data_IF_877294910690
#
_entry.id   IF_877294910690
#
_cell.length_a   1.000
_cell.length_b   1.000
_cell.length_c   1.000
_cell.angle_alpha   90.00
_cell.angle_beta   90.00
_cell.angle_gamma   90.00
#
_symmetry.space_group_name_H-M   'P 1'
#
loop_
_entity.id
_entity.type
_entity.pdbx_description
1 polymer ?
#
# COMPACT_ATOMS: atom_id res chain seq x y z
N UNK A 1 -48.77 -19.74 60.70
CA UNK A 1 -47.54 -19.53 60.76
C UNK A 1 -46.62 -20.13 59.80
N UNK A 2 -46.00 -19.34 58.49
CA UNK A 2 -45.86 -18.05 58.29
C UNK A 2 -46.25 -17.58 57.25
N UNK A 3 -47.21 -16.71 56.63
CA UNK A 3 -47.42 -15.82 55.24
C UNK A 3 -46.36 -14.99 55.15
N UNK A 4 -45.45 -15.01 53.86
CA UNK A 4 -44.99 -14.26 53.53
C UNK A 4 -45.76 -12.89 53.03
N UNK A 5 -46.12 -11.83 53.78
CA UNK A 5 -46.22 -10.59 53.12
C UNK A 5 -45.25 -9.46 53.55
N UNK A 6 -44.44 -9.65 52.44
CA UNK A 6 -43.18 -8.90 52.24
C UNK A 6 -44.08 -7.76 50.81
N UNK A 7 -44.81 -7.19 50.43
CA UNK A 7 -45.04 -6.38 49.82
C UNK A 7 -44.04 -5.30 49.76
N UNK A 8 -42.95 -5.98 49.24
CA UNK A 8 -42.16 -4.16 49.53
C UNK A 8 -41.69 -3.94 47.91
N UNK A 9 -42.51 -2.91 47.62
CA UNK A 9 -42.59 -2.15 46.45
C UNK A 9 -40.96 -1.66 46.11
N UNK A 10 -40.76 -3.16 44.80
CA UNK A 10 -39.06 -2.59 44.55
C UNK A 10 -39.23 -1.12 43.47
N UNK A 11 -38.57 -0.12 43.86
CA UNK A 11 -38.89 0.97 42.73
C UNK A 11 -39.09 0.77 41.41
N UNK A 12 -40.35 1.41 40.93
CA UNK A 12 -40.61 1.77 39.56
C UNK A 12 -39.68 2.01 38.53
N UNK A 13 -38.58 2.08 38.14
CA UNK A 13 -38.07 2.49 37.41
C UNK A 13 -38.62 2.72 35.33
N UNK A 14 -38.97 4.07 35.45
CA UNK A 14 -38.94 4.22 33.74
C UNK A 14 -38.42 3.93 32.65
N UNK A 15 -38.54 2.39 32.30
CA UNK A 15 -37.54 2.32 31.07
C UNK A 15 -37.95 3.06 30.10
N UNK A 16 -36.96 4.45 29.84
CA UNK A 16 -37.36 4.70 28.94
C UNK A 16 -37.29 4.19 27.45
N UNK A 17 -38.36 4.08 26.72
CA UNK A 17 -38.11 2.94 25.39
C UNK A 17 -37.69 4.31 24.42
N UNK A 18 -37.01 5.26 24.32
CA UNK A 18 -36.51 5.74 23.35
C UNK A 18 -35.67 4.95 22.60
N UNK A 19 -36.24 4.63 21.62
CA UNK A 19 -36.18 4.15 20.00
C UNK A 19 -34.64 4.41 19.99
N UNK A 20 -32.93 3.67 20.57
CA UNK A 20 -31.82 4.52 20.15
C UNK A 20 -31.70 4.41 18.51
N UNK A 21 -32.19 5.38 18.07
CA UNK A 21 -32.14 5.89 16.58
C UNK A 21 -30.34 5.42 16.20
N UNK A 22 -30.21 4.88 15.39
CA UNK A 22 -28.97 4.59 14.68
C UNK A 22 -29.01 5.20 13.96
N UNK A 23 -28.08 6.60 14.29
CA UNK A 23 -27.94 7.26 12.80
C UNK A 23 -27.13 7.41 12.19
N UNK A 24 -27.24 6.59 11.15
CA UNK A 24 -26.20 6.17 10.27
C UNK A 24 -26.00 7.40 9.41
N UNK A 25 -24.41 7.89 9.41
CA UNK A 25 -24.03 9.06 8.77
C UNK A 25 -24.22 8.65 6.89
N UNK A 26 -25.18 9.50 6.38
CA UNK A 26 -25.06 9.02 4.99
C UNK A 26 -24.17 9.44 4.04
N UNK A 27 -23.19 10.65 4.43
CA UNK A 27 -22.27 10.52 3.86
C UNK A 27 -20.44 10.14 4.03
N UNK A 28 -20.85 9.37 4.72
CA UNK A 28 -19.64 8.60 4.87
C UNK A 28 -19.09 7.60 3.39
N UNK A 29 -19.88 7.24 2.66
CA UNK A 29 -19.68 6.40 1.91
C UNK A 29 -19.06 7.41 0.45
N UNK A 30 -19.75 8.92 0.36
CA UNK A 30 -19.56 9.65 -0.17
C UNK A 30 -18.17 10.29 0.17
N UNK A 31 -17.59 10.37 1.80
CA UNK A 31 -16.34 10.87 1.22
C UNK A 31 -15.42 9.63 1.09
N UNK A 32 -15.14 8.73 1.24
CA UNK A 32 -14.94 7.80 0.61
C UNK A 32 -14.43 7.79 -0.37
N UNK A 33 -14.92 7.75 -1.30
CA UNK A 33 -15.11 7.92 -3.00
C UNK A 33 -14.06 9.31 -3.32
N UNK A 34 -15.02 9.99 -2.84
CA UNK A 34 -14.05 11.75 -2.76
C UNK A 34 -12.64 11.56 -2.76
N UNK A 35 -12.22 11.03 -1.21
CA UNK A 35 -11.00 10.64 -0.77
C UNK A 35 -9.73 10.01 -1.97
N UNK A 36 -10.57 8.60 -2.51
CA UNK A 36 -9.79 7.77 -3.77
C UNK A 36 -10.10 8.76 -4.96
N UNK A 37 -10.57 9.18 -5.35
CA UNK A 37 -10.75 10.40 -6.48
C UNK A 37 -9.83 11.77 -6.39
N UNK A 38 -9.46 11.58 -4.93
CA UNK A 38 -8.18 13.19 -4.62
C UNK A 38 -7.35 12.16 -4.78
N UNK A 39 -6.62 10.90 -4.24
CA UNK A 39 -5.61 10.32 -4.87
C UNK A 39 -5.21 9.78 -5.75
N UNK A 40 -6.17 9.49 -6.53
CA UNK A 40 -5.90 9.21 -8.29
C UNK A 40 -5.69 10.16 -8.73
N UNK A 41 -6.58 11.24 -8.36
CA UNK A 41 -6.12 12.54 -9.59
C UNK A 41 -4.32 13.07 -8.64
N UNK A 42 -3.98 12.90 -7.75
CA UNK A 42 -2.85 13.44 -7.37
C UNK A 42 -1.69 12.54 -7.99
N UNK A 43 -2.10 11.26 -8.67
CA UNK A 43 -0.81 10.36 -8.75
C UNK A 43 -1.27 11.05 -10.63
N UNK A 44 -1.91 10.96 -10.78
CA UNK A 44 -1.79 12.02 -12.35
C UNK A 44 -1.26 13.11 -12.53
N UNK A 45 -1.60 14.20 -11.70
CA UNK A 45 -0.83 15.28 -11.33
C UNK A 45 0.94 15.45 -11.38
N UNK A 46 0.74 14.06 -10.80
CA UNK A 46 2.38 13.80 -10.64
C UNK A 46 3.24 13.08 -11.19
N UNK A 47 2.76 12.19 -12.18
CA UNK A 47 3.01 10.92 -12.56
C UNK A 47 2.72 11.15 -14.23
N UNK A 48 1.92 12.29 -14.63
CA UNK A 48 0.95 12.09 -15.66
C UNK A 48 -0.44 11.56 -15.87
N UNK A 49 -0.90 11.95 -15.95
CA UNK A 49 -2.34 11.09 -16.27
C UNK A 49 -2.70 10.05 -17.19
N UNK A 50 -1.53 9.49 -18.30
CA UNK A 50 -1.59 8.25 -18.92
C UNK A 50 -1.05 7.61 -17.44
N UNK A 51 0.37 7.52 -17.12
CA UNK A 51 0.83 6.48 -16.19
C UNK A 51 0.27 6.45 -14.78
N UNK A 52 0.05 8.02 -14.33
CA UNK A 52 -1.31 7.78 -12.80
C UNK A 52 -2.73 7.04 -13.17
N UNK A 53 -3.02 7.02 -14.16
CA UNK A 53 -4.16 5.98 -14.48
C UNK A 53 -4.11 4.71 -14.62
N UNK A 54 -2.56 4.36 -15.58
CA UNK A 54 -2.48 3.01 -15.47
C UNK A 54 -2.45 2.53 -14.27
N UNK A 55 -1.67 3.22 -13.11
CA UNK A 55 -1.63 3.19 -11.94
C UNK A 55 -2.71 2.37 -10.95
N UNK A 56 -3.47 3.47 -11.35
CA UNK A 56 -4.78 3.16 -10.65
C UNK A 56 -5.52 2.18 -11.08
N UNK A 57 -5.55 1.71 -12.09
CA UNK A 57 -6.70 1.10 -12.62
C UNK A 57 -5.52 -0.56 -12.59
N UNK A 58 -4.25 -0.31 -12.24
CA UNK A 58 -3.63 -1.72 -11.98
C UNK A 58 -4.07 -2.04 -10.20
N UNK A 59 -4.09 -1.47 -9.70
CA UNK A 59 -4.09 -1.02 -8.07
C UNK A 59 -5.11 -2.03 -7.71
N UNK A 60 -6.33 -1.19 -8.38
CA UNK A 60 -7.79 -1.61 -8.21
C UNK A 60 -7.83 -3.52 -9.01
N UNK A 61 -7.60 -3.62 -9.95
CA UNK A 61 -7.81 -5.02 -10.58
C UNK A 61 -6.64 -6.15 -9.12
N UNK A 62 -5.92 -5.67 -9.27
CA UNK A 62 -4.79 -6.50 -8.22
C UNK A 62 -4.56 -6.76 -6.85
N UNK A 63 -5.35 -5.69 -6.09
CA UNK A 63 -5.54 -5.58 -5.06
C UNK A 63 -7.28 -5.02 -4.40
N UNK A 64 -8.28 -5.00 -4.61
CA UNK A 64 -9.25 -4.50 -4.60
C UNK A 64 -9.78 -4.37 -3.60
N UNK A 65 -9.37 -5.46 -2.59
CA UNK A 65 -9.73 -5.20 -0.94
C UNK A 65 -8.36 -4.40 -0.77
N UNK A 66 -7.44 -4.08 -0.62
CA UNK A 66 -6.80 -2.60 -0.30
C UNK A 66 -6.55 -1.72 -0.96
N UNK A 67 -7.24 -1.30 -2.10
CA UNK A 67 -7.07 -0.66 -3.12
C UNK A 67 -6.87 1.39 -2.37
N UNK A 68 -7.92 1.46 -1.48
CA UNK A 68 -7.55 2.83 -0.69
C UNK A 68 -6.15 2.50 0.26
N UNK A 69 -5.97 1.84 0.95
CA UNK A 69 -4.65 1.34 1.61
C UNK A 69 -3.28 1.37 0.82
N UNK A 70 -3.48 1.16 -0.54
CA UNK A 70 -2.48 0.91 -1.48
C UNK A 70 -2.28 2.22 -2.16
N UNK A 71 -3.60 2.93 -2.35
CA UNK A 71 -3.59 4.74 -3.39
C UNK A 71 -2.56 5.61 -1.69
N UNK A 72 -3.02 5.33 -0.44
CA UNK A 72 -2.59 6.02 0.28
C UNK A 72 -1.02 5.64 0.73
N UNK A 73 -0.46 4.76 0.79
CA UNK A 73 1.00 4.02 0.70
C UNK A 73 1.73 4.38 -0.46
N UNK A 74 1.31 4.29 -1.49
CA UNK A 74 1.99 4.72 -2.89
C UNK A 74 2.15 6.24 -2.89
N UNK A 75 1.28 6.72 -2.38
CA UNK A 75 1.01 8.53 -2.21
C UNK A 75 2.12 8.84 -1.37
N UNK A 76 2.30 8.34 -0.38
CA UNK A 76 3.56 8.40 0.78
C UNK A 76 4.65 7.87 0.01
N UNK A 77 4.71 7.36 -0.95
CA UNK A 77 6.37 6.48 -1.15
C UNK A 77 6.24 7.50 -2.59
N UNK A 78 5.68 8.08 -3.27
CA UNK A 78 5.99 9.09 -4.55
C UNK A 78 6.54 10.17 -3.29
N UNK A 79 5.80 10.65 -2.42
CA UNK A 79 6.15 11.66 -1.71
C UNK A 79 7.02 11.65 -0.85
N UNK A 80 7.69 10.94 -0.31
CA UNK A 80 9.17 11.04 -0.39
C UNK A 80 10.40 10.81 -1.09
N UNK A 81 10.07 10.95 -1.67
CA UNK A 81 11.23 10.61 -3.82
C UNK A 81 10.81 12.28 -4.14
N UNK A 82 12.18 12.75 -4.27
CA UNK A 82 12.03 14.55 -4.64
C UNK A 82 12.29 14.63 -6.58
N UNK A 83 13.35 13.07 -6.65
CA UNK A 83 13.64 12.99 -8.16
C UNK A 83 13.14 11.68 -8.22
N UNK A 84 11.77 11.97 -9.06
CA UNK A 84 10.83 11.04 -9.64
C UNK A 84 11.36 10.63 -10.88
N UNK A 85 12.12 9.68 -11.26
CA UNK A 85 11.71 9.24 -13.11
C UNK A 85 10.75 8.31 -13.39
N UNK A 86 10.24 9.20 -13.91
CA UNK A 86 8.74 8.73 -14.84
C UNK A 86 9.40 7.25 -15.64
N UNK A 87 9.83 7.16 -16.14
CA UNK A 87 11.04 5.93 -17.04
C UNK A 87 10.51 4.72 -16.48
N UNK A 88 11.27 4.86 -15.05
CA UNK A 88 11.63 3.80 -14.40
C UNK A 88 10.18 3.32 -14.49
N UNK A 89 9.33 4.41 -13.72
CA UNK A 89 8.30 3.96 -12.99
C UNK A 89 7.03 3.00 -14.26
N UNK A 90 6.87 3.45 -15.03
CA UNK A 90 6.70 3.54 -16.16
C UNK A 90 7.00 2.21 -16.77
N UNK A 91 8.02 1.56 -16.44
CA UNK A 91 8.83 0.49 -16.66
C UNK A 91 8.38 -0.38 -15.94
N UNK A 92 8.22 -0.51 -14.73
CA UNK A 92 7.84 -1.27 -13.73
C UNK A 92 6.26 -1.39 -13.78
N UNK A 93 5.39 -0.42 -14.19
CA UNK A 93 3.66 -0.21 -14.13
C UNK A 93 3.60 -1.42 -15.44
N UNK A 94 4.75 -1.22 -15.99
CA UNK A 94 4.11 -1.80 -17.47
C UNK A 94 4.58 -3.20 -16.97
N UNK A 95 5.65 -3.94 -16.62
CA UNK A 95 6.38 -5.31 -16.93
C UNK A 95 5.83 -6.33 -15.74
N UNK A 96 5.31 -5.37 -14.33
CA UNK A 96 5.04 -6.57 -13.45
C UNK A 96 4.08 -5.69 -12.16
N UNK A 97 4.07 -7.07 -11.09
CA UNK A 97 2.58 -6.33 -10.33
C UNK A 97 3.68 -5.33 -8.70
N UNK A 98 2.69 -3.97 -9.83
CA UNK A 98 3.25 -2.79 -8.72
C UNK A 98 2.74 -2.94 -7.76
N UNK A 99 3.17 -3.22 -6.07
CA UNK A 99 2.32 -2.76 -4.81
C UNK A 99 2.72 -1.36 -4.18
N UNK A 100 2.18 -1.05 -3.33
CA UNK A 100 2.95 0.25 -2.52
C UNK A 100 4.56 -0.31 -1.91
N UNK A 101 4.49 -1.23 -1.38
CA UNK A 101 5.89 -1.67 -0.89
C UNK A 101 7.00 -2.44 -1.90
N UNK A 102 5.91 -3.40 -3.24
CA UNK A 102 7.35 -2.74 -4.02
C UNK A 102 7.93 -1.85 -4.67
N UNK A 103 7.22 -0.55 -4.78
CA UNK A 103 7.58 0.53 -5.00
C UNK A 103 8.50 1.47 -4.55
N UNK A 104 8.35 1.41 -3.23
CA UNK A 104 8.92 1.54 -2.14
C UNK A 104 10.56 0.94 -2.19
N UNK A 105 10.44 -0.15 -2.40
CA UNK A 105 11.87 -1.09 -2.17
C UNK A 105 12.69 -0.63 -3.42
N UNK A 106 11.94 -0.92 -4.45
CA UNK A 106 12.40 -0.53 -5.71
C UNK A 106 12.94 1.18 -5.84
N UNK A 107 12.60 1.96 -5.52
CA UNK A 107 13.12 3.71 -4.99
C UNK A 107 13.79 3.63 -4.23
N UNK A 108 13.60 2.71 -2.77
CA UNK A 108 15.15 2.60 -2.28
C UNK A 108 16.39 1.66 -2.95
N UNK A 109 16.20 1.03 -3.87
CA UNK A 109 17.47 0.34 -4.52
C UNK A 109 18.05 1.36 -5.35
N UNK A 110 17.10 1.74 -6.36
CA UNK A 110 17.60 2.97 -7.23
C UNK A 110 18.50 3.90 -6.57
N UNK A 111 17.92 4.71 -5.68
CA UNK A 111 18.82 5.42 -4.78
C UNK A 111 20.05 4.89 -4.14
N UNK A 112 20.18 4.03 -3.41
CA UNK A 112 21.58 2.98 -3.31
C UNK A 112 22.29 3.10 -4.35
N UNK A 113 21.82 2.25 -5.77
CA UNK A 113 22.05 2.62 -6.90
C UNK A 113 23.14 3.42 -7.26
N UNK A 114 22.30 4.36 -7.63
CA UNK A 114 22.64 6.28 -7.70
C UNK A 114 24.09 6.18 -6.56
N UNK A 115 23.41 6.32 -4.93
CA UNK A 115 24.81 6.81 -4.08
C UNK A 115 26.20 6.03 -4.55
N UNK A 116 26.04 4.94 -5.09
CA UNK A 116 26.88 3.80 -5.24
C UNK A 116 27.42 4.04 -6.37
N UNK A 117 27.24 5.36 -7.75
CA UNK A 117 27.89 5.94 -8.58
C UNK A 117 27.47 4.87 -10.07
N UNK A 118 26.39 3.91 -9.84
CA UNK A 118 25.88 2.86 -10.28
C UNK A 118 24.83 3.84 -11.48
N UNK A 119 24.71 4.91 -12.29
CA UNK A 119 23.21 5.57 -12.45
C UNK A 119 22.34 4.46 -13.20
N UNK A 120 20.85 3.85 -12.98
CA UNK A 120 20.50 3.46 -13.89
C UNK A 120 20.07 3.59 -15.42
N UNK A 121 20.31 5.46 -14.75
CA UNK A 121 20.51 5.52 -17.06
C UNK A 121 21.93 5.46 -17.83
N UNK A 122 22.71 4.75 -16.71
CA UNK A 122 24.00 4.22 -17.73
C UNK A 122 24.16 2.26 -17.45
N UNK A 123 23.49 2.17 -17.40
CA UNK A 123 23.12 0.56 -17.46
C UNK A 123 22.37 0.75 -18.96
N UNK A 124 23.65 0.99 -19.77
CA UNK A 124 23.34 0.34 -20.93
C UNK A 124 23.07 -1.40 -21.45
N UNK A 125 21.89 -1.87 -21.97
CA UNK A 125 21.80 -2.92 -22.30
C UNK A 125 22.98 -3.74 -22.38
N UNK A 126 23.70 -4.57 -21.33
CA UNK A 126 24.61 -5.06 -21.60
C UNK A 126 23.89 -6.48 -21.89
N UNK A 127 24.26 -6.52 -23.47
CA UNK A 127 24.11 -7.78 -24.26
C UNK A 127 25.14 -8.26 -23.71
N UNK A 128 25.00 -9.51 -23.19
CA UNK A 128 26.17 -10.10 -22.15
C UNK A 128 25.24 -10.83 -21.03
N UNK A 129 24.70 -11.14 -21.14
CA UNK A 129 24.11 -12.40 -20.06
C UNK A 129 25.76 -13.43 -19.83
N UNK A 130 26.55 -12.83 -18.93
CA UNK A 130 27.59 -13.77 -18.28
C UNK A 130 27.06 -14.40 -17.50
N UNK A 131 26.67 -15.54 -17.40
CA UNK A 131 26.49 -16.48 -16.00
C UNK A 131 27.56 -16.27 -15.06
N UNK A 132 27.22 -15.53 -14.07
CA UNK A 132 27.81 -14.71 -12.63
C UNK A 132 28.32 -16.85 -12.05
N UNK A 133 29.21 -17.43 -12.09
CA UNK A 133 29.54 -18.48 -11.86
C UNK A 133 29.95 -18.47 -9.84
N UNK A 134 28.62 -18.76 -9.75
CA UNK A 134 28.74 -18.54 -8.15
C UNK A 134 29.60 -19.67 -7.53
N UNK A 135 30.91 -19.97 -7.86
CA UNK A 135 31.75 -21.38 -7.69
C UNK A 135 33.23 -20.65 -7.17
N UNK A 136 32.85 -20.13 -5.53
CA UNK A 136 33.69 -20.30 -4.68
C UNK A 136 33.64 -20.73 -3.06
N UNK A 137 31.99 -20.81 -2.52
CA UNK A 137 31.48 -21.30 -1.56
C UNK A 137 31.79 -22.95 -1.73
N UNK A 138 32.35 -23.76 -2.29
CA UNK A 138 32.53 -25.53 -2.29
C UNK A 138 33.75 -25.51 -1.85
N UNK A 139 34.50 -24.83 -0.75
CA UNK A 139 35.69 -25.69 -0.55
C UNK A 139 36.38 -24.91 1.35
N UNK A 140 34.93 -25.50 1.67
CA UNK A 140 35.79 -25.48 3.12
C UNK A 140 34.78 -26.61 4.04
N UNK A 141 35.57 -27.91 3.53
CA UNK A 141 34.96 -29.42 4.28
C UNK A 141 35.93 -30.49 3.87
N UNK A 142 37.14 -30.29 3.84
CA UNK A 142 37.91 -31.57 4.18
C UNK A 142 39.26 -31.17 4.83
N UNK A 143 38.54 -31.44 6.31
CA UNK A 143 39.88 -32.12 7.23
C UNK A 143 40.17 -33.46 7.11
N UNK A 144 41.03 -33.97 6.44
CA UNK A 144 41.81 -35.21 6.62
C UNK A 144 42.91 -34.91 7.97
N UNK A 145 42.18 -35.94 8.94
CA UNK A 145 42.95 -36.22 10.03
C UNK A 145 42.38 -37.11 11.47
#
# INVERSE_FOLDING_TARGET
>A
MHNLESGEEIATHELHLGKGRTRCNENHYRYHRQREADLEQAFARRLGEPLGRQLCTYLRTTMPRHYKNQLAGTKRVLEAEPELDRALITGWVMRERLTAGMLKERLEATRQARARGRDPADAAPAAGSMPSDLTPSARLGRSSG
#
